data_IF_890618798020
#
_entry.id   IF_890618798020
#
_cell.length_a   1.000
_cell.length_b   1.000
_cell.length_c   1.000
_cell.angle_alpha   90.00
_cell.angle_beta   90.00
_cell.angle_gamma   90.00
#
_symmetry.space_group_name_H-M   'P 1'
#
loop_
_entity.id
_entity.type
_entity.pdbx_description
1 polymer ?
#
# COMPACT_ATOMS: atom_id res chain seq x y z
N UNK A 1 27.97 34.75 20.10
CA UNK A 1 27.09 33.47 19.62
C UNK A 1 26.02 33.46 19.18
N UNK A 2 26.06 33.54 17.92
CA UNK A 2 24.22 33.51 17.57
C UNK A 2 23.95 31.97 17.57
N UNK A 3 22.94 31.20 18.40
CA UNK A 3 22.26 30.08 17.87
C UNK A 3 21.93 30.06 16.66
N UNK A 4 22.37 29.01 15.89
CA UNK A 4 21.90 29.22 14.70
C UNK A 4 20.49 28.04 14.93
N UNK A 5 19.31 28.51 14.37
CA UNK A 5 18.04 28.20 14.14
C UNK A 5 18.02 26.96 13.00
N UNK A 6 18.14 25.53 13.41
CA UNK A 6 17.82 24.24 12.41
C UNK A 6 16.67 24.52 12.05
N UNK A 7 16.27 24.53 10.83
CA UNK A 7 15.26 23.89 10.48
C UNK A 7 14.65 22.47 10.25
N UNK A 8 14.17 21.86 10.56
CA UNK A 8 13.86 20.71 10.95
C UNK A 8 12.61 19.70 9.76
N UNK A 9 14.09 19.44 8.85
CA UNK A 9 13.03 18.87 7.70
C UNK A 9 12.39 16.83 7.83
N UNK A 10 11.10 17.18 7.88
CA UNK A 10 10.46 16.00 7.82
C UNK A 10 10.86 15.10 7.18
N UNK A 11 11.12 13.87 7.98
CA UNK A 11 11.64 12.71 7.26
C UNK A 11 10.41 11.98 6.79
N UNK A 12 9.90 11.55 5.86
CA UNK A 12 8.65 10.75 5.43
C UNK A 12 9.60 8.99 5.60
N UNK A 13 9.51 8.54 6.45
CA UNK A 13 10.68 7.27 6.97
C UNK A 13 9.27 6.26 6.28
N UNK A 14 9.33 6.35 4.77
CA UNK A 14 8.47 5.32 4.08
C UNK A 14 8.90 3.57 5.00
N UNK A 15 7.95 2.91 5.22
CA UNK A 15 8.67 1.69 6.31
C UNK A 15 7.99 0.61 5.09
N UNK A 16 9.09 -0.25 4.78
CA UNK A 16 8.61 -1.41 4.43
C UNK A 16 8.03 -2.36 4.86
N UNK A 17 6.93 -3.10 4.13
CA UNK A 17 6.24 -3.88 5.05
C UNK A 17 5.96 -5.43 3.82
N UNK A 18 5.59 -6.58 3.57
CA UNK A 18 5.33 -7.73 3.19
C UNK A 18 4.16 -7.40 3.06
N UNK A 19 3.31 -8.27 1.91
CA UNK A 19 2.17 -8.06 1.30
C UNK A 19 2.24 -9.65 0.96
N UNK A 20 1.37 -10.60 1.92
CA UNK A 20 1.30 -12.14 1.73
C UNK A 20 0.43 -12.32 1.19
N UNK A 21 -0.19 -13.19 -0.10
CA UNK A 21 -1.05 -14.03 -0.54
C UNK A 21 -1.53 -14.92 0.56
N UNK A 22 -2.88 -15.32 1.21
CA UNK A 22 -3.13 -16.73 1.72
C UNK A 22 -3.44 -17.62 1.18
N UNK A 23 -3.62 -17.98 -0.33
CA UNK A 23 -3.65 -18.97 -1.05
C UNK A 23 -2.21 -19.76 -1.35
N UNK A 24 -1.64 -19.22 -1.69
CA UNK A 24 -0.08 -19.91 -2.11
C UNK A 24 1.22 -19.79 -1.51
N UNK A 25 0.74 -18.50 -0.30
CA UNK A 25 2.24 -17.96 0.55
C UNK A 25 2.81 -16.84 -0.48
N UNK A 26 2.27 -16.28 -1.44
CA UNK A 26 3.50 -15.55 -2.20
C UNK A 26 3.79 -14.30 -1.66
N UNK A 27 4.62 -14.11 -1.42
CA UNK A 27 5.44 -12.47 -0.65
C UNK A 27 5.92 -11.79 -1.46
N UNK A 28 5.59 -10.12 -1.29
CA UNK A 28 6.22 -9.06 -1.91
C UNK A 28 6.35 -8.07 -0.78
N UNK A 29 8.00 -7.51 -0.43
CA UNK A 29 8.24 -6.75 0.24
C UNK A 29 8.54 -5.74 -0.37
N UNK A 30 8.11 -4.17 0.04
CA UNK A 30 8.32 -2.56 -0.48
C UNK A 30 7.32 -1.92 0.72
N UNK A 31 7.34 -0.82 -0.26
CA UNK A 31 6.62 0.52 -0.15
C UNK A 31 5.23 -0.06 -0.22
N UNK A 32 4.07 -0.26 0.68
CA UNK A 32 2.48 -0.66 0.67
C UNK A 32 1.77 0.40 0.48
N UNK A 33 0.60 0.84 -0.77
CA UNK A 33 -0.14 1.67 -0.79
C UNK A 33 -1.80 1.22 -1.28
N UNK A 34 -2.45 2.21 -1.24
CA UNK A 34 -3.89 1.56 -2.10
C UNK A 34 -4.00 2.45 -2.87
N UNK A 35 -4.43 2.50 -4.13
CA UNK A 35 -4.92 3.42 -5.04
C UNK A 35 -6.61 3.21 -5.33
N UNK A 36 -6.84 4.49 -5.36
CA UNK A 36 -8.28 4.50 -5.87
C UNK A 36 -8.39 4.76 -7.26
N UNK A 37 -9.24 4.28 -7.74
CA UNK A 37 -9.56 4.61 -9.71
C UNK A 37 -10.59 5.61 -9.67
N UNK A 38 -10.43 6.21 -10.69
CA UNK A 38 -11.51 7.23 -11.36
C UNK A 38 -12.67 6.53 -11.76
N UNK A 39 -13.83 7.11 -12.48
CA UNK A 39 -14.44 6.59 -13.47
C UNK A 39 -14.17 5.83 -14.80
N UNK A 40 -13.10 6.33 -15.09
CA UNK A 40 -12.25 6.19 -16.18
C UNK A 40 -11.39 4.75 -16.42
N UNK A 41 -11.45 4.58 -14.87
CA UNK A 41 -10.22 3.39 -14.21
C UNK A 41 -8.72 3.37 -14.16
N UNK A 42 -8.44 5.32 -14.44
CA UNK A 42 -7.45 5.25 -13.55
C UNK A 42 -6.65 6.15 -13.13
N UNK A 43 -5.59 5.38 -12.18
CA UNK A 43 -5.33 5.80 -10.78
C UNK A 43 -5.27 7.28 -10.34
N UNK A 44 -6.39 7.50 -9.89
CA UNK A 44 -6.27 8.66 -8.77
C UNK A 44 -5.95 9.50 -7.91
N UNK A 45 -6.00 8.44 -7.05
CA UNK A 45 -4.93 8.72 -5.83
C UNK A 45 -4.26 7.37 -5.04
N UNK A 46 -2.76 7.84 -3.96
CA UNK A 46 -2.47 6.92 -3.40
C UNK A 46 -3.37 7.09 -1.64
N UNK A 47 -3.23 5.96 -1.08
CA UNK A 47 -3.66 6.20 0.30
C UNK A 47 -3.09 5.03 1.52
N UNK A 48 -3.06 5.09 2.53
CA UNK A 48 -2.64 4.58 3.40
C UNK A 48 -3.33 3.14 4.03
N UNK A 49 -4.32 3.05 4.32
CA UNK A 49 -5.67 1.90 4.08
C UNK A 49 -6.07 1.56 3.29
N UNK A 50 -6.61 0.57 3.10
CA UNK A 50 -6.87 -0.46 2.67
C UNK A 50 -8.76 0.06 2.69
N UNK A 51 -9.53 0.36 1.48
CA UNK A 51 -10.65 -0.13 1.87
C UNK A 51 -11.59 -0.23 0.43
N UNK A 52 -12.59 -1.08 0.30
CA UNK A 52 -13.48 -1.82 -0.69
C UNK A 52 -13.19 -0.54 -2.14
N UNK A 53 -13.51 -1.21 -3.01
CA UNK A 53 -13.11 -0.41 -4.22
C UNK A 53 -11.53 -0.13 -4.56
N UNK A 54 -10.26 0.11 -3.81
CA UNK A 54 -8.86 0.23 -3.63
C UNK A 54 -8.84 -1.02 -4.36
N UNK A 55 -7.16 -0.76 -4.96
CA UNK A 55 -6.02 -2.06 -5.05
C UNK A 55 -5.09 -1.86 -4.35
N UNK A 56 -4.50 -2.94 -3.54
CA UNK A 56 -3.16 -2.48 -2.94
C UNK A 56 -2.05 -2.57 -4.21
N UNK A 57 -1.20 -2.11 -3.75
CA UNK A 57 -0.24 -1.59 -4.54
C UNK A 57 1.90 -1.27 -4.01
N UNK A 58 2.33 -2.55 -4.47
CA UNK A 58 3.84 -2.53 -3.59
C UNK A 58 4.77 -1.85 -4.60
N UNK A 59 5.31 -1.10 -3.77
CA UNK A 59 5.94 -0.07 -4.41
C UNK A 59 5.51 1.12 -5.65
N UNK A 60 4.76 2.15 -5.18
CA UNK A 60 4.03 2.98 -5.85
C UNK A 60 4.77 3.57 -6.84
N UNK A 61 5.11 3.16 -8.23
CA UNK A 61 5.95 3.96 -8.98
C UNK A 61 5.38 3.51 -10.26
N UNK A 62 5.51 4.07 -11.50
CA UNK A 62 5.62 3.75 -13.16
C UNK A 62 5.78 2.49 -13.20
N UNK A 63 6.87 1.84 -12.26
CA UNK A 63 7.42 0.34 -12.19
C UNK A 63 7.15 -0.54 -10.86
N UNK A 64 5.72 -0.78 -10.71
CA UNK A 64 5.80 -1.20 -9.08
C UNK A 64 5.66 -2.95 -9.29
N UNK A 65 6.11 -3.21 -8.48
CA UNK A 65 6.48 -4.45 -7.88
C UNK A 65 5.54 -5.18 -8.10
N UNK A 66 4.48 -5.21 -7.18
CA UNK A 66 3.25 -5.87 -7.36
C UNK A 66 1.87 -4.83 -7.34
N UNK A 67 0.43 -5.58 -7.87
CA UNK A 67 -0.60 -4.51 -7.81
C UNK A 67 -1.51 -6.00 -7.48
N UNK A 68 -2.77 -5.79 -7.06
CA UNK A 68 -4.06 -6.62 -6.42
C UNK A 68 -4.71 -6.10 -7.42
N UNK A 69 -5.58 -7.35 -7.61
CA UNK A 69 -7.27 -6.59 -8.19
C UNK A 69 -8.32 -5.78 -7.37
N UNK A 70 -8.81 -5.18 -7.69
CA UNK A 70 -9.75 -4.34 -6.39
C UNK A 70 -10.16 -5.31 -5.02
N UNK A 71 -10.33 -4.56 -4.24
CA UNK A 71 -10.39 -5.06 -2.78
C UNK A 71 -11.96 -5.10 -2.77
N UNK A 72 -12.69 -6.16 -2.71
CA UNK A 72 -13.94 -6.83 -2.47
C UNK A 72 -14.44 -6.38 -0.88
N UNK A 73 -13.57 -6.82 0.38
CA UNK A 73 -13.96 -6.83 1.11
C UNK A 73 -12.74 -7.04 2.03
N UNK A 74 -12.71 -5.67 3.40
CA UNK A 74 -11.77 -5.39 4.47
C UNK A 74 -11.70 -6.31 5.37
N UNK A 75 -11.43 -7.01 5.81
CA UNK A 75 -11.29 -7.91 6.96
C UNK A 75 -10.83 -6.84 8.24
N UNK A 76 -9.35 -6.18 8.36
CA UNK A 76 -8.80 -5.48 9.21
C UNK A 76 -8.18 -4.43 8.08
N UNK A 77 -6.99 -3.57 8.91
CA UNK A 77 -6.27 -2.58 8.21
C UNK A 77 -5.03 -3.27 7.54
N UNK A 78 -5.09 -4.42 7.84
CA UNK A 78 -3.98 -4.87 7.29
C UNK A 78 -4.24 -6.34 7.13
N UNK A 79 -5.75 -7.09 6.25
CA UNK A 79 -6.02 -8.24 6.39
C UNK A 79 -7.57 -7.51 5.25
N UNK A 80 -7.38 -8.25 3.83
CA UNK A 80 -8.52 -8.03 2.89
C UNK A 80 -8.30 -8.89 1.97
N UNK A 81 -9.04 -8.87 1.83
CA UNK A 81 -9.82 -10.16 0.51
C UNK A 81 -10.39 -9.01 -0.90
N UNK A 82 -10.05 -9.88 -2.53
CA UNK A 82 -10.46 -9.16 -3.70
C UNK A 82 -11.04 -10.81 -4.49
N UNK A 83 -11.58 -10.09 -5.46
CA UNK A 83 -12.37 -11.00 -5.88
C UNK A 83 -11.52 -12.73 -6.14
N UNK A 84 -10.61 -13.14 -5.79
CA UNK A 84 -9.73 -14.36 -6.36
C UNK A 84 -8.75 -14.56 -5.39
N UNK A 85 -8.66 -13.71 -4.36
CA UNK A 85 -7.50 -13.87 -3.85
C UNK A 85 -7.46 -13.14 -2.33
N UNK A 86 -7.16 -13.61 -0.76
CA UNK A 86 -6.96 -12.76 0.43
C UNK A 86 -5.53 -12.63 0.57
N UNK A 87 -5.67 -11.82 1.03
CA UNK A 87 -3.85 -10.98 1.51
C UNK A 87 -3.92 -10.48 3.18
N UNK A 88 -2.66 -10.99 3.24
CA UNK A 88 -2.34 -9.99 4.47
C UNK A 88 -1.24 -9.06 4.95
N UNK A 89 -1.04 -7.60 5.07
CA UNK A 89 0.04 -7.30 5.67
C UNK A 89 0.80 -8.06 6.48
N UNK A 90 2.19 -8.03 6.63
CA UNK A 90 3.22 -8.10 7.68
C UNK A 90 4.08 -6.82 7.65
N UNK A 91 4.51 -6.09 9.06
CA UNK A 91 5.14 -5.46 9.52
C UNK A 91 7.03 -6.25 9.24
N UNK A 92 7.91 -5.53 9.08
CA UNK A 92 9.35 -6.12 9.10
C UNK A 92 9.79 -5.92 10.62
#
# INVERSE_FOLDING_TARGET
MSKLEQKKIPIDIQTKQTLVRVNDGLKKTGVIKFIEFDDEGKGKKLHSQSKVGYACIVDPSVFYTWMTSVIVEVISDKHFKTQNSEYKIEEL
#
